data_IF_998837069609
#
_entry.id   IF_998837069609
#
_cell.length_a   1.000
_cell.length_b   1.000
_cell.length_c   1.000
_cell.angle_alpha   90.00
_cell.angle_beta   90.00
_cell.angle_gamma   90.00
#
_symmetry.space_group_name_H-M   'P 1'
#
loop_
_entity.id
_entity.type
_entity.pdbx_description
1 polymer ?
#
# COMPACT_ATOMS: atom_id res chain seq x y z
N UNK A 1 -1.19 3.66 -4.23
CA UNK A 1 -1.09 2.19 -3.73
C UNK A 1 -1.67 0.83 -3.53
N UNK A 2 -0.83 -0.47 -3.43
CA UNK A 2 -0.71 -1.60 -3.40
C UNK A 2 -2.16 -2.12 -3.84
N UNK A 3 -3.59 -1.61 -3.39
CA UNK A 3 -4.83 -2.09 -3.54
C UNK A 3 -5.09 -1.57 -5.31
N UNK A 4 -4.37 -0.71 -5.92
CA UNK A 4 -4.71 -0.04 -7.01
C UNK A 4 -4.12 -1.10 -8.15
N UNK A 5 -2.50 -1.65 -7.66
CA UNK A 5 -1.65 -2.75 -8.54
C UNK A 5 -2.69 -4.18 -8.55
N UNK A 6 -3.36 -4.55 -7.60
CA UNK A 6 -3.90 -5.67 -7.47
C UNK A 6 -5.12 -5.67 -8.18
N UNK A 7 -6.22 -4.49 -8.15
CA UNK A 7 -6.78 -4.35 -8.78
C UNK A 7 -6.88 -4.55 -10.23
N UNK A 8 -5.75 -4.06 -10.62
CA UNK A 8 -5.63 -4.07 -12.57
C UNK A 8 -4.99 -5.31 -12.67
N UNK A 9 -4.33 -6.11 -11.90
CA UNK A 9 -3.63 -7.28 -12.22
C UNK A 9 -4.81 -8.20 -11.97
N UNK A 10 -5.72 -8.18 -11.49
CA UNK A 10 -7.32 -9.34 -11.27
C UNK A 10 -7.64 -9.06 -12.67
N UNK A 11 -8.30 -7.85 -13.15
CA UNK A 11 -8.49 -7.15 -14.30
C UNK A 11 -7.52 -7.47 -15.29
N UNK A 12 -6.62 -7.73 -15.49
CA UNK A 12 -5.60 -8.40 -16.42
C UNK A 12 -6.19 -9.74 -16.54
N UNK A 13 -6.00 -10.74 -15.92
CA UNK A 13 -6.13 -12.07 -15.30
C UNK A 13 -7.97 -12.45 -15.74
N UNK A 14 -8.34 -11.26 -16.08
CA UNK A 14 -9.92 -11.60 -16.34
C UNK A 14 -10.65 -12.08 -15.55
N UNK A 15 -10.67 -12.55 -14.18
CA UNK A 15 -11.04 -12.97 -13.37
C UNK A 15 -11.50 -12.01 -12.58
N UNK A 16 -13.10 -12.12 -11.33
CA UNK A 16 -14.22 -11.43 -11.05
C UNK A 16 -13.58 -11.32 -9.66
N UNK A 17 -13.77 -10.50 -8.52
CA UNK A 17 -13.73 -10.22 -7.68
C UNK A 17 -14.17 -11.39 -6.60
N UNK A 18 -15.55 -11.64 -7.24
CA UNK A 18 -16.71 -12.74 -6.75
C UNK A 18 -16.25 -13.97 -6.99
N UNK A 19 -15.29 -14.35 -7.89
CA UNK A 19 -14.59 -15.74 -8.17
C UNK A 19 -13.52 -15.95 -7.33
N UNK A 20 -12.17 -14.65 -7.20
CA UNK A 20 -11.31 -15.24 -6.49
C UNK A 20 -12.06 -15.22 -4.64
N UNK A 21 -12.90 -14.27 -4.36
CA UNK A 21 -13.25 -14.45 -2.95
C UNK A 21 -13.90 -16.18 -2.82
N UNK A 22 -14.97 -16.80 -3.31
CA UNK A 22 -15.07 -17.87 -3.18
C UNK A 22 -13.92 -18.71 -3.60
N UNK A 23 -13.64 -18.83 -4.10
CA UNK A 23 -12.11 -19.83 -4.39
C UNK A 23 -11.50 -19.46 -3.34
N UNK A 24 -11.06 -18.62 -2.66
CA UNK A 24 -10.41 -18.54 -1.58
C UNK A 24 -10.66 -18.29 -0.21
N UNK A 25 -12.16 -18.74 -0.28
CA UNK A 25 -13.33 -19.03 1.04
C UNK A 25 -13.25 -17.24 1.58
N UNK A 26 -13.22 -16.43 0.85
CA UNK A 26 -13.48 -15.03 1.70
C UNK A 26 -14.58 -14.49 1.29
N UNK A 27 -14.55 -13.41 2.48
CA UNK A 27 -16.15 -12.41 1.87
C UNK A 27 -15.93 -11.87 0.70
N UNK A 28 -16.51 -11.47 -0.33
CA UNK A 28 -16.66 -10.90 -1.24
C UNK A 28 -16.34 -9.32 -1.07
N UNK A 29 -17.55 -9.01 -0.20
CA UNK A 29 -17.76 -7.49 0.01
C UNK A 29 -16.20 -6.81 1.07
N UNK A 30 -15.74 -7.96 1.91
CA UNK A 30 -14.17 -7.80 2.52
C UNK A 30 -13.12 -7.24 1.89
N UNK A 31 -12.82 -8.35 0.09
CA UNK A 31 -11.95 -8.35 -0.49
C UNK A 31 -12.19 -7.38 -1.24
N UNK A 32 -13.92 -6.89 -1.73
CA UNK A 32 -13.64 -5.80 -2.73
C UNK A 32 -13.26 -4.65 -1.82
N UNK A 33 -13.12 -4.38 -0.23
CA UNK A 33 -13.33 -3.13 0.37
C UNK A 33 -12.03 -3.21 0.12
N UNK A 34 -10.88 -3.81 0.02
CA UNK A 34 -9.28 -4.50 0.71
C UNK A 34 -8.56 -4.11 -0.39
N UNK A 35 -9.77 -3.86 -1.58
CA UNK A 35 -8.71 -4.02 -2.62
C UNK A 35 -9.08 -2.79 -3.45
N UNK A 36 -10.19 -1.88 -2.73
CA UNK A 36 -10.36 -0.60 -3.10
C UNK A 36 -9.64 0.46 -3.41
N UNK A 37 -9.55 1.37 -4.19
CA UNK A 37 -8.32 2.83 -3.98
C UNK A 37 -8.08 3.33 -2.77
N UNK A 38 -7.10 3.64 -2.77
CA UNK A 38 -6.42 3.78 -1.08
C UNK A 38 -6.84 3.22 -0.16
N UNK A 39 -7.06 2.39 -0.21
CA UNK A 39 -7.23 0.88 0.97
C UNK A 39 -5.69 0.25 0.76
N UNK A 40 -5.41 0.21 2.13
CA UNK A 40 -4.16 -0.25 2.26
C UNK A 40 -4.63 -1.89 2.69
N UNK A 41 -4.80 -2.75 2.09
CA UNK A 41 -4.82 -4.54 2.43
C UNK A 41 -3.81 -4.54 3.07
N UNK A 42 -4.44 -5.62 4.23
CA UNK A 42 -3.41 -6.58 4.72
C UNK A 42 -2.63 -7.39 4.26
N UNK A 43 -1.06 -7.74 4.52
CA UNK A 43 -0.37 -8.58 4.11
C UNK A 43 -0.68 -9.48 3.37
N UNK A 44 -1.68 -10.51 4.59
CA UNK A 44 -1.90 -11.72 4.62
C UNK A 44 -3.24 -12.08 3.10
N UNK A 45 -3.73 -10.99 2.98
CA UNK A 45 -4.67 -10.83 1.36
C UNK A 45 -3.81 -10.36 0.55
N UNK A 46 -3.13 -9.29 0.70
CA UNK A 46 -1.81 -9.49 -0.98
C UNK A 46 -1.60 -10.69 -0.96
N UNK A 47 -1.16 -11.46 -0.22
CA UNK A 47 -0.36 -12.81 -0.52
C UNK A 47 -1.18 -13.65 -1.30
N UNK A 48 -2.83 -13.64 -0.46
CA UNK A 48 -3.44 -14.66 -1.23
C UNK A 48 -3.69 -14.72 -2.11
N UNK A 49 -3.71 -13.13 -2.94
CA UNK A 49 -4.72 -12.53 -4.45
C UNK A 49 -3.67 -13.50 -4.92
N UNK A 50 -2.25 -12.89 -4.75
CA UNK A 50 -0.60 -13.30 -5.68
C UNK A 50 -0.83 -14.56 -6.17
N UNK A 51 -1.05 -15.25 -4.73
CA UNK A 51 -0.58 -16.85 -5.06
C UNK A 51 -1.96 -17.61 -6.02
N UNK A 52 -2.94 -17.37 -5.63
CA UNK A 52 -4.10 -17.54 -6.23
C UNK A 52 -4.38 -17.03 -7.81
N UNK A 53 -3.46 -16.12 -8.40
CA UNK A 53 -3.19 -15.53 -9.62
C UNK A 53 -1.79 -15.59 -10.20
N UNK A 54 -1.57 -16.72 -9.61
CA UNK A 54 -0.07 -17.47 -9.91
C UNK A 54 1.41 -16.66 -9.99
N UNK A 55 1.49 -15.60 -8.95
CA UNK A 55 2.21 -14.87 -9.01
C UNK A 55 3.44 -15.28 -7.85
N UNK A 56 4.84 -15.68 -7.87
CA UNK A 56 5.51 -15.28 -6.84
C UNK A 56 5.77 -14.34 -6.46
N UNK A 57 5.98 -14.28 -4.81
CA UNK A 57 6.25 -12.58 -4.35
C UNK A 57 7.97 -13.35 -3.80
N UNK A 58 8.44 -12.17 -4.43
CA UNK A 58 9.96 -12.05 -3.75
C UNK A 58 10.07 -10.34 -3.64
N UNK A 59 11.04 -10.90 -2.69
CA UNK A 59 11.74 -9.57 -1.44
C UNK A 59 13.22 -9.23 -2.17
N UNK A 60 13.32 -8.36 -2.72
CA UNK A 60 14.83 -7.65 -3.40
C UNK A 60 15.28 -7.07 -2.65
N UNK A 61 16.27 -7.40 -2.09
CA UNK A 61 16.62 -6.10 -1.14
C UNK A 61 17.46 -5.05 -2.68
N UNK A 62 17.40 -4.02 -3.06
CA UNK A 62 17.47 -3.16 -3.63
C UNK A 62 19.21 -2.39 -2.53
N UNK A 63 20.23 -2.13 -3.75
CA UNK A 63 21.47 -1.66 -3.11
C UNK A 63 21.40 -0.37 -1.79
N UNK A 64 22.00 -0.23 -0.72
CA UNK A 64 21.57 0.60 0.53
C UNK A 64 21.43 1.72 0.04
N UNK A 65 20.35 2.35 -0.25
CA UNK A 65 19.77 4.03 -0.47
C UNK A 65 20.38 4.29 0.94
N UNK A 66 21.68 5.10 1.30
CA UNK A 66 22.06 5.87 2.24
C UNK A 66 21.26 6.45 2.80
N UNK A 67 20.73 6.69 4.31
CA UNK A 67 19.57 6.92 4.36
C UNK A 67 20.09 8.62 4.42
N UNK A 68 19.00 9.06 3.42
CA UNK A 68 18.48 10.78 3.48
C UNK A 68 18.23 11.02 4.96
N UNK A 69 19.49 11.11 5.96
CA UNK A 69 19.55 12.06 7.04
C UNK A 69 18.25 12.99 6.95
N UNK A 70 17.02 12.70 7.53
CA UNK A 70 15.70 13.83 7.54
C UNK A 70 16.61 15.03 8.33
N UNK A 71 16.39 16.03 7.08
CA UNK A 71 16.39 17.37 7.09
C UNK A 71 15.98 17.68 8.60
N UNK A 72 16.98 17.93 9.48
CA UNK A 72 16.52 18.29 10.95
C UNK A 72 16.10 19.91 10.48
N UNK A 73 14.70 20.00 10.94
CA UNK A 73 14.13 21.04 10.75
C UNK A 73 15.16 22.34 11.22
N UNK A 74 15.63 23.59 10.60
CA UNK A 74 15.71 25.00 11.00
C UNK A 74 15.66 25.57 12.21
N UNK A 75 15.85 25.27 13.35
CA UNK A 75 14.92 26.31 14.50
C UNK A 75 14.37 27.45 14.30
N UNK A 76 13.01 27.68 14.20
CA UNK A 76 12.60 28.81 14.21
C UNK A 76 12.74 30.05 14.45
N UNK A 77 13.23 30.84 13.54
CA UNK A 77 13.64 32.18 13.87
C UNK A 77 13.00 33.01 15.40
N UNK A 78 13.49 33.35 16.15
CA UNK A 78 12.76 33.73 17.29
C UNK A 78 12.35 35.51 16.89
N UNK A 79 10.79 35.06 17.24
CA UNK A 79 9.84 36.51 16.71
C UNK A 79 10.56 37.69 17.57
N UNK A 80 10.85 38.46 16.59
CA UNK A 80 11.32 40.01 17.13
C UNK A 80 10.12 40.44 18.20
N UNK A 81 10.53 40.30 19.89
CA UNK A 81 9.29 41.47 19.97
C UNK A 81 9.89 42.61 19.93
N UNK A 82 8.86 42.93 19.20
CA UNK A 82 8.17 44.54 19.32
C UNK A 82 7.58 44.92 20.79
N UNK A 83 8.09 45.67 21.28
CA UNK A 83 7.02 46.46 22.66
C UNK A 83 8.03 46.94 23.24
N UNK A 84 8.38 48.37 23.72
CA UNK A 84 7.69 49.37 24.10
C UNK A 84 8.43 49.89 25.65
N UNK A 85 8.99 50.79 25.90
CA UNK A 85 9.01 51.21 27.20
C UNK A 85 9.63 52.76 26.18
#
# INVERSE_FOLDING_TARGET
MIGKILKDLIKKHGVSYRKIAKDLGVDHGNLYRSLKNDSNPEWKTIKKVLDYLGYDFKIIKRREVKSKKSKKSKPSRPKRKEEIA
#
